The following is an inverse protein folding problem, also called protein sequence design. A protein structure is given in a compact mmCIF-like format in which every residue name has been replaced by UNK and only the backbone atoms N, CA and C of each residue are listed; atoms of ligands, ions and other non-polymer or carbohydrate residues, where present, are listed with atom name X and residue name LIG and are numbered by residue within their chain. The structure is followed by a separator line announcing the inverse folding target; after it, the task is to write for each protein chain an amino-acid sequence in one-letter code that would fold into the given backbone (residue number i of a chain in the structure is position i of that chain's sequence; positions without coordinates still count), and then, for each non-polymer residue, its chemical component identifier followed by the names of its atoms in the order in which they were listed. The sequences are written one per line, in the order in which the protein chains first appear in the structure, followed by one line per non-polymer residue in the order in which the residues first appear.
data_IF_259648709022
#
_entry.id   IF_259648709022
#
_cell.length_a   1.000
_cell.length_b   1.000
_cell.length_c   1.000
_cell.angle_alpha   90.00
_cell.angle_beta   90.00
_cell.angle_gamma   90.00
#
_symmetry.space_group_name_H-M   'P 1'
#
loop_
_entity.id
_entity.type
_entity.pdbx_description
1 polymer ?
#
# COMPACT_ATOMS: atom_id res chain seq x y z
N UNK A 1 -8.18 -20.98 24.58
CA UNK A 1 -8.51 -20.58 23.41
C UNK A 1 -8.96 -19.32 22.94
N UNK A 2 -9.00 -18.38 22.49
CA UNK A 2 -10.12 -17.38 22.62
C UNK A 2 -11.17 -17.86 21.52
N UNK A 3 -12.75 -17.72 21.32
CA UNK A 3 -13.28 -18.03 20.51
C UNK A 3 -13.33 -16.82 19.34
N UNK A 4 -12.58 -16.53 18.95
CA UNK A 4 -12.69 -15.39 17.58
C UNK A 4 -12.42 -16.44 16.27
N UNK A 5 -14.46 -15.91 16.23
CA UNK A 5 -14.90 -16.86 14.83
C UNK A 5 -14.65 -15.59 13.53
N UNK A 6 -13.28 -15.15 13.64
CA UNK A 6 -12.80 -14.62 12.65
C UNK A 6 -11.25 -14.63 12.20
N UNK A 7 -10.94 -14.04 11.05
CA UNK A 7 -9.52 -13.61 11.03
C UNK A 7 -9.18 -12.92 11.01
N UNK A 8 -8.01 -11.95 11.06
CA UNK A 8 -7.59 -10.76 11.36
C UNK A 8 -6.67 -10.25 10.19
N UNK A 9 -6.73 -8.79 9.40
CA UNK A 9 -6.21 -8.59 8.70
C UNK A 9 -5.77 -7.35 9.22
N UNK A 10 -4.65 -7.17 8.96
CA UNK A 10 -3.49 -5.48 9.39
C UNK A 10 -3.09 -5.21 8.18
N UNK A 11 -3.23 -3.83 7.67
CA UNK A 11 -2.80 -3.09 6.55
C UNK A 11 -1.82 -2.34 7.32
N UNK A 12 -0.71 -2.33 6.43
CA UNK A 12 0.44 -1.18 7.05
C UNK A 12 0.94 -0.91 5.99
N UNK A 13 0.44 0.44 5.65
CA UNK A 13 1.31 1.03 4.71
C UNK A 13 2.71 1.50 4.96
N UNK A 14 3.49 1.25 3.78
CA UNK A 14 5.09 1.47 4.05
C UNK A 14 5.46 3.27 5.01
N UNK A 15 6.60 3.35 5.69
CA UNK A 15 6.99 4.96 6.13
C UNK A 15 7.62 5.41 4.86
N UNK A 16 7.56 6.72 5.68
CA UNK A 16 7.92 7.51 4.29
C UNK A 16 9.46 7.10 4.22
N UNK A 17 9.38 7.26 2.60
CA UNK A 17 10.59 7.07 1.30
C UNK A 17 11.21 8.51 0.94
N UNK A 18 12.55 8.69 0.46
CA UNK A 18 13.41 9.17 0.10
C UNK A 18 12.35 10.28 -0.94
N UNK A 19 11.50 9.36 -1.55
CA UNK A 19 11.12 10.59 -2.79
C UNK A 19 9.88 10.96 -2.76
N UNK A 20 8.67 10.82 -1.04
CA UNK A 20 7.90 10.80 -0.84
C UNK A 20 8.40 12.30 0.55
N UNK A 21 9.94 11.86 0.92
CA UNK A 21 10.63 13.58 1.51
C UNK A 21 10.47 14.19 0.24
N UNK A 22 11.16 14.02 -0.76
CA UNK A 22 11.78 15.14 -2.25
C UNK A 22 10.42 15.41 -2.98
N UNK A 23 9.25 15.26 -2.31
CA UNK A 23 7.96 15.85 -3.31
C UNK A 23 7.73 14.89 -5.14
N UNK A 24 8.60 13.44 -4.96
CA UNK A 24 7.94 12.79 -6.13
C UNK A 24 7.32 12.01 -6.42
N UNK A 25 7.16 12.00 -7.38
CA UNK A 25 6.43 10.52 -7.89
C UNK A 25 7.24 9.49 -8.10
N UNK A 26 6.61 8.07 -7.24
CA UNK A 26 7.63 6.90 -7.44
C UNK A 26 7.65 6.07 -8.25
N UNK A 27 5.74 5.45 -7.88
CA UNK A 27 5.29 4.19 -8.46
C UNK A 27 6.31 3.00 -7.96
N UNK A 28 6.51 2.01 -9.31
CA UNK A 28 7.64 0.89 -9.43
C UNK A 28 9.14 1.14 -9.26
N UNK A 29 9.30 2.86 -9.09
CA UNK A 29 10.91 2.91 -8.84
C UNK A 29 11.38 2.66 -7.20
N UNK A 30 12.34 1.64 -7.48
CA UNK A 30 12.50 1.05 -6.51
C UNK A 30 13.53 1.85 -5.13
N UNK A 31 12.92 2.88 -4.50
CA UNK A 31 13.51 3.97 -3.87
C UNK A 31 13.74 3.36 -2.40
N UNK A 32 14.08 3.65 -1.14
CA UNK A 32 14.57 3.60 0.11
C UNK A 32 14.11 4.55 1.40
N UNK A 33 13.44 3.57 1.98
CA UNK A 33 13.07 4.81 3.69
C UNK A 33 14.16 5.65 4.09
N UNK A 34 13.26 7.25 4.32
CA UNK A 34 14.28 7.31 5.34
C UNK A 34 14.02 7.25 6.85
N UNK A 35 15.53 7.88 7.37
CA UNK A 35 15.34 7.43 8.89
C UNK A 35 14.52 7.69 9.39
N UNK A 36 13.41 8.35 8.94
CA UNK A 36 11.74 8.79 9.67
C UNK A 36 11.09 7.56 9.60
N UNK A 37 11.11 7.33 8.08
CA UNK A 37 10.11 5.57 7.52
C UNK A 37 10.92 4.93 7.74
N UNK A 38 12.02 4.49 8.58
CA UNK A 38 12.43 3.31 9.49
C UNK A 38 11.51 3.76 10.72
N UNK A 39 11.55 4.54 11.43
CA UNK A 39 11.48 4.69 12.63
C UNK A 39 9.90 4.24 12.73
N UNK A 40 8.89 5.11 11.65
CA UNK A 40 8.00 4.71 11.57
C UNK A 40 7.63 2.87 11.13
N UNK A 41 8.50 2.33 10.16
CA UNK A 41 8.13 1.26 10.45
C UNK A 41 8.11 0.54 12.01
N UNK A 42 9.39 0.75 12.53
CA UNK A 42 9.41 0.01 14.34
C UNK A 42 8.09 0.33 14.93
N UNK A 43 7.63 1.49 14.86
CA UNK A 43 6.48 2.08 15.75
C UNK A 43 5.46 1.25 15.35
N UNK A 44 5.26 0.69 13.78
CA UNK A 44 4.00 0.08 13.55
C UNK A 44 4.08 -1.27 14.11
N UNK A 45 5.19 -1.72 14.30
CA UNK A 45 5.32 -3.28 14.83
C UNK A 45 4.90 -3.01 16.29
N UNK A 46 5.94 -2.08 16.78
CA UNK A 46 5.01 -1.91 18.32
C UNK A 46 3.67 -2.07 18.74
N UNK A 47 3.26 -1.09 17.88
CA UNK A 47 1.75 -0.86 17.97
C UNK A 47 0.75 -2.07 17.69
N UNK A 48 1.27 -2.99 16.71
CA UNK A 48 0.86 -4.31 16.41
C UNK A 48 1.31 -5.35 17.91
N UNK A 49 2.43 -5.48 18.27
CA UNK A 49 2.67 -5.69 19.70
C UNK A 49 1.53 -5.82 20.72
N UNK A 50 1.77 -4.55 21.17
CA UNK A 50 0.96 -3.37 22.02
C UNK A 50 -0.39 -3.86 22.33
N UNK A 51 -0.73 -4.13 20.99
CA UNK A 51 -2.76 -4.73 20.56
C UNK A 51 -2.65 -6.25 20.67
N UNK A 52 -1.82 -6.54 20.94
CA UNK A 52 -1.62 -8.02 21.48
C UNK A 52 -2.06 -8.87 20.02
N UNK A 53 -1.79 -8.36 18.89
CA UNK A 53 -2.13 -9.02 16.69
C UNK A 53 -0.75 -9.92 16.96
N UNK A 54 -0.79 -10.92 16.33
CA UNK A 54 0.03 -12.06 16.21
C UNK A 54 -0.33 -12.19 15.07
N UNK A 55 0.75 -11.64 13.72
CA UNK A 55 0.75 -12.11 12.59
C UNK A 55 1.30 -13.44 12.50
N UNK A 56 0.16 -14.78 11.52
CA UNK A 56 0.77 -16.35 11.06
C UNK A 56 1.47 -16.21 9.99
N UNK A 57 1.65 -15.25 8.85
CA UNK A 57 2.13 -14.94 7.89
C UNK A 57 2.04 -13.29 7.33
N UNK A 58 2.94 -13.03 6.68
CA UNK A 58 3.58 -11.59 6.32
C UNK A 58 3.48 -11.78 4.72
N UNK A 59 2.18 -10.34 4.10
CA UNK A 59 2.33 -10.23 2.63
C UNK A 59 2.81 -9.22 2.20
N UNK A 60 3.84 -9.01 0.94
CA UNK A 60 4.19 -7.49 0.83
C UNK A 60 4.59 -7.59 -0.56
N UNK A 61 4.94 -6.27 -1.32
CA UNK A 61 4.98 -5.85 -2.33
C UNK A 61 6.89 -6.64 -2.67
N UNK A 62 7.07 -6.24 -3.99
CA UNK A 62 8.57 -6.54 -4.48
C UNK A 62 9.52 -5.56 -4.15
N UNK A 63 9.02 -3.86 -4.19
CA UNK A 63 9.41 -2.85 -3.52
C UNK A 63 10.18 -2.94 -2.01
N UNK A 64 11.71 -2.32 -1.76
CA UNK A 64 12.42 -2.17 -0.98
C UNK A 64 11.98 -1.68 0.06
N UNK A 65 11.36 -0.92 0.06
CA UNK A 65 10.26 -0.13 0.94
C UNK A 65 9.39 -0.67 1.54
N UNK A 66 8.39 -1.03 0.96
CA UNK A 66 7.66 -1.99 1.82
C UNK A 66 7.93 -3.56 2.33
N UNK A 67 9.04 -3.90 1.71
CA UNK A 67 9.84 -5.06 2.21
C UNK A 67 10.60 -4.88 3.82
N UNK A 68 11.30 -3.55 3.24
CA UNK A 68 11.86 -2.90 4.75
C UNK A 68 11.26 -2.76 5.97
N UNK A 69 10.28 -1.95 5.40
CA UNK A 69 9.06 -1.66 6.53
C UNK A 69 8.44 -3.01 7.14
N UNK A 70 7.95 -4.29 6.47
CA UNK A 70 7.39 -5.18 6.98
C UNK A 70 8.71 -5.85 7.87
N UNK A 71 10.28 -6.01 7.74
CA UNK A 71 11.17 -6.87 8.27
C UNK A 71 11.22 -5.67 9.60
N UNK A 72 11.00 -4.42 9.94
CA UNK A 72 11.42 -3.49 11.18
C UNK A 72 10.24 -4.48 12.08
N UNK A 73 8.85 -3.92 11.35
CA UNK A 73 7.80 -4.20 12.27
C UNK A 73 7.64 -5.26 12.76
N UNK A 74 8.06 -6.52 12.24
CA UNK A 74 7.78 -8.09 12.15
C UNK A 74 9.06 -8.19 13.23
N UNK A 75 10.12 -7.20 13.35
CA UNK A 75 11.30 -7.01 14.33
C UNK A 75 10.89 -6.84 15.58
N UNK A 76 10.43 -5.69 15.52
CA UNK A 76 9.35 -4.93 16.98
C UNK A 76 8.96 -5.63 17.57
N UNK A 77 7.67 -6.54 16.80
CA UNK A 77 6.77 -7.92 17.19
C UNK A 77 6.81 -9.15 17.46
N UNK A 78 8.38 -9.44 17.45
CA UNK A 78 8.81 -10.59 17.84
C UNK A 78 7.98 -11.45 16.65
N UNK A 79 8.31 -11.45 16.08
CA UNK A 79 7.67 -12.19 14.50
C UNK A 79 8.50 -12.50 13.26
N UNK A 80 9.84 -12.47 13.18
CA UNK A 80 10.42 -12.70 12.02
C UNK A 80 10.08 -14.10 11.89
N UNK A 81 9.85 -14.50 12.29
CA UNK A 81 10.31 -16.46 12.03
C UNK A 81 8.79 -16.61 11.05
N UNK A 82 8.05 -15.87 10.90
CA UNK A 82 6.83 -16.21 10.48
C UNK A 82 6.65 -16.26 8.64
N UNK A 83 6.23 -16.90 7.88
CA UNK A 83 6.07 -17.15 6.83
C UNK A 83 6.19 -15.50 6.10
N UNK A 84 6.75 -14.97 4.62
CA UNK A 84 6.89 -13.92 4.16
C UNK A 84 6.68 -14.55 2.28
N UNK A 85 5.07 -13.82 2.19
CA UNK A 85 5.00 -14.18 0.82
C UNK A 85 5.21 -12.46 0.11
N UNK A 86 6.22 -12.66 -1.24
CA UNK A 86 6.20 -11.59 -2.32
C UNK A 86 5.35 -11.50 -3.19
N UNK A 87 4.62 -10.34 -3.78
CA UNK A 87 4.31 -10.24 -5.45
C UNK A 87 4.25 -9.39 -5.50
N UNK A 88 4.39 -9.08 -7.32
CA UNK A 88 4.18 -7.59 -7.47
C UNK A 88 3.03 -7.28 -7.59
N UNK A 89 1.35 -8.01 -7.26
CA UNK A 89 0.23 -7.43 -7.33
C UNK A 89 0.46 -6.49 -6.36
N UNK A 90 1.36 -6.77 -5.34
CA UNK A 90 1.42 -5.72 -4.06
C UNK A 90 1.63 -4.45 -4.29
N UNK A 91 2.40 -4.32 -5.21
CA UNK A 91 3.29 -2.79 -5.43
C UNK A 91 2.48 -1.59 -5.63
N UNK A 92 3.08 -0.75 -5.53
CA UNK A 92 2.51 0.33 -5.60
C UNK A 92 1.77 0.77 -6.78
N UNK A 93 0.97 2.13 -7.32
CA UNK A 93 0.31 2.10 -8.46
C UNK A 93 1.58 2.52 -9.86
N UNK A 94 1.85 2.56 -10.57
CA UNK A 94 2.81 2.62 -11.70
C UNK A 94 2.16 3.93 -11.95
N UNK A 95 3.41 5.12 -12.29
CA UNK A 95 2.99 6.18 -12.82
C UNK A 95 3.36 6.59 -13.89
N UNK A 96 3.64 5.49 -14.49
CA UNK A 96 4.41 5.86 -16.02
C UNK A 96 5.52 7.01 -15.87
N UNK A 97 4.85 7.74 -17.05
CA UNK A 97 6.02 9.11 -17.72
C UNK A 97 6.50 10.01 -16.44
N UNK A 98 5.56 9.71 -15.45
CA UNK A 98 5.65 10.88 -13.79
C UNK A 98 6.49 10.48 -13.39
N UNK A 99 6.91 9.26 -13.30
CA UNK A 99 8.52 8.52 -12.25
C UNK A 99 9.40 9.01 -12.45
N UNK A 100 9.74 9.66 -10.89
CA UNK A 100 11.28 10.81 -11.02
C UNK A 100 10.66 12.57 -10.71
N UNK A 101 9.29 12.48 -11.37
CA UNK A 101 9.21 13.79 -11.34
C UNK A 101 8.65 14.46 -10.57
N UNK A 102 8.74 15.81 -9.86
CA UNK A 102 8.79 16.25 -8.71
C UNK A 102 7.13 16.84 -9.11
N UNK A 103 6.39 16.43 -7.74
CA UNK A 103 4.73 16.88 -7.90
C UNK A 103 4.53 18.30 -8.27
N UNK A 104 5.43 19.07 -7.32
CA UNK A 104 4.76 21.04 -7.31
C UNK A 104 4.85 21.25 -8.53
N UNK A 105 6.47 20.87 -9.08
CA UNK A 105 6.69 21.29 -10.85
C UNK A 105 6.01 20.74 -11.70
N UNK A 106 5.55 19.31 -11.89
CA UNK A 106 4.23 18.77 -12.45
C UNK A 106 2.58 19.76 -12.88
N UNK A 107 2.30 19.98 -11.11
CA UNK A 107 1.29 20.65 -11.28
C UNK A 107 1.50 22.12 -11.54
N UNK A 108 2.70 22.72 -11.62
CA UNK A 108 2.56 24.06 -12.16
C UNK A 108 3.11 23.98 -13.80
N UNK A 109 3.17 22.50 -14.27
CA UNK A 109 3.49 22.93 -15.64
C UNK A 109 2.25 22.57 -16.63
N UNK A 110 1.41 21.04 -15.75
CA UNK A 110 0.66 20.72 -16.12
C UNK A 110 -1.02 21.48 -16.19
N UNK A 111 -0.82 22.35 -14.96
CA UNK A 111 -2.13 22.48 -14.44
C UNK A 111 -3.13 21.64 -12.96
N UNK A 112 -3.35 22.51 -12.33
CA UNK A 112 -4.31 21.41 -10.92
C UNK A 112 -4.99 20.66 -11.34
N UNK A 113 -6.02 20.66 -12.42
CA UNK A 113 -7.45 19.88 -13.10
C UNK A 113 -6.33 18.66 -13.60
N UNK A 114 -5.65 18.12 -14.26
CA UNK A 114 -4.53 17.55 -14.79
C UNK A 114 -3.71 16.72 -13.54
N UNK A 115 -3.10 17.31 -12.91
CA UNK A 115 -1.94 16.71 -11.57
C UNK A 115 -3.64 15.81 -10.92
N UNK A 116 -4.62 16.21 -10.41
CA UNK A 116 -5.60 15.79 -9.53
C UNK A 116 -5.89 14.50 -10.29
N UNK A 117 -6.00 14.86 -11.54
CA UNK A 117 -6.57 13.23 -12.72
C UNK A 117 -5.62 12.72 -12.29
N UNK A 118 -4.31 12.70 -12.91
CA UNK A 118 -3.11 11.50 -12.40
C UNK A 118 -2.80 10.86 -11.44
N UNK A 119 -3.22 11.90 -10.14
CA UNK A 119 -2.90 11.78 -9.30
C UNK A 119 -4.39 10.55 -8.25
N UNK A 120 -5.37 11.14 -8.68
CA UNK A 120 -6.59 10.94 -7.92
C UNK A 120 -7.65 10.17 -8.77
N UNK A 121 -7.90 10.53 -10.22
CA UNK A 121 -8.43 9.27 -11.13
C UNK A 121 -8.63 8.51 -10.82
N UNK A 122 -9.94 7.33 -10.81
CA UNK A 122 -10.05 5.97 -10.65
C UNK A 122 -9.71 4.78 -11.86
N UNK A 123 -10.01 5.57 -13.27
CA UNK A 123 -9.81 4.83 -14.53
C UNK A 123 -8.84 5.67 -15.45
N UNK A 124 -8.60 7.23 -15.10
CA UNK A 124 -7.50 7.34 -15.89
C UNK A 124 -6.20 7.41 -15.34
N UNK A 125 -5.08 6.43 -16.16
CA UNK A 125 -3.98 6.53 -15.80
C UNK A 125 -3.42 8.11 -16.17
N UNK A 126 -1.46 7.86 -15.62
CA UNK A 126 -0.87 8.93 -15.82
C UNK A 126 -0.40 8.53 -17.68
N UNK A 127 0.52 9.17 -18.18
CA UNK A 127 1.26 9.04 -19.76
C UNK A 127 2.16 7.70 -19.61
N UNK A 128 2.02 6.58 -20.41
CA UNK A 128 2.90 5.70 -20.58
C UNK A 128 4.12 6.22 -20.71
N UNK A 129 5.26 5.05 -19.67
CA UNK A 129 6.67 5.20 -19.65
C UNK A 129 7.31 4.26 -20.84
N UNK A 130 8.38 4.71 -22.01
CA UNK A 130 8.67 4.10 -22.68
C UNK A 130 9.69 2.86 -21.77
N UNK A 131 9.86 1.64 -22.38
CA UNK A 131 10.90 0.88 -21.80
C UNK A 131 12.01 0.84 -21.78
N UNK A 132 12.11 1.44 -22.46
CA UNK A 132 13.91 2.26 -22.52
C UNK A 132 14.01 3.07 -21.69
N UNK A 133 13.26 3.69 -20.66
CA UNK A 133 13.51 5.11 -19.70
C UNK A 133 14.61 4.86 -18.74
N UNK A 134 14.93 5.51 -18.00
CA UNK A 134 15.72 5.25 -17.02
C UNK A 134 15.07 4.76 -15.40
N UNK A 135 13.60 5.29 -15.58
CA UNK A 135 12.69 4.91 -14.60
C UNK A 135 11.60 3.86 -15.40
N UNK A 136 12.25 3.24 -16.12
CA UNK A 136 11.00 1.79 -17.02
C UNK A 136 11.71 0.82 -15.57
N UNK A 137 10.59 -0.01 -15.82
CA UNK A 137 11.07 -1.38 -15.06
C UNK A 137 10.94 -2.58 -15.52
N UNK A 138 10.98 -2.62 -17.31
CA UNK A 138 10.46 -3.41 -18.43
C UNK A 138 11.17 -4.38 -18.24
N UNK A 139 13.08 -4.14 -17.85
CA UNK A 139 14.39 -4.68 -17.83
C UNK A 139 14.57 -5.18 -16.98
N UNK A 140 13.46 -4.95 -15.69
CA UNK A 140 14.24 -5.34 -13.78
C UNK A 140 13.70 -7.12 -14.33
N UNK A 141 14.84 -8.19 -13.61
CA UNK A 141 14.74 -9.64 -13.51
C UNK A 141 13.53 -9.83 -12.68
N UNK A 142 13.21 -8.90 -11.74
CA UNK A 142 11.93 -9.37 -11.04
C UNK A 142 10.89 -9.27 -11.31
N UNK A 143 10.48 -8.50 -12.50
CA UNK A 143 9.52 -9.10 -12.92
C UNK A 143 9.31 -9.95 -14.39
N UNK A 144 10.93 -10.59 -14.93
CA UNK A 144 11.06 -11.60 -15.61
C UNK A 144 9.69 -12.13 -16.27
N UNK A 145 8.86 -12.65 -15.63
CA UNK A 145 7.87 -13.91 -15.24
C UNK A 145 6.54 -13.16 -15.53
N UNK A 146 6.68 -11.62 -15.73
CA UNK A 146 5.02 -11.10 -16.36
C UNK A 146 4.98 -11.38 -17.86
N UNK A 147 3.62 -11.48 -18.28
CA UNK A 147 3.78 -11.06 -19.65
C UNK A 147 4.34 -9.84 -20.29
N UNK A 148 3.53 -9.06 -19.39
CA UNK A 148 4.19 -7.09 -19.59
C UNK A 148 4.10 -6.53 -18.39
N UNK A 149 4.98 -6.00 -18.66
CA UNK A 149 5.52 -5.27 -17.96
C UNK A 149 4.51 -3.76 -17.73
N UNK A 150 3.63 -3.51 -16.75
CA UNK A 150 2.80 -2.49 -17.02
C UNK A 150 3.80 -0.79 -17.49
N UNK A 151 3.33 -0.13 -18.11
CA UNK A 151 4.16 1.05 -19.17
C UNK A 151 3.17 2.23 -17.87
N UNK A 152 2.11 1.88 -17.42
CA UNK A 152 1.30 2.77 -16.82
C UNK A 152 0.04 2.31 -15.88
N UNK A 153 -0.50 3.06 -14.41
CA UNK A 153 -1.17 2.22 -14.40
C UNK A 153 -2.27 3.36 -13.69
N UNK A 154 -3.92 3.33 -13.69
CA UNK A 154 -4.47 4.41 -12.82
C UNK A 154 -5.02 3.28 -11.76
N UNK A 155 -6.06 3.96 -11.17
CA UNK A 155 -6.13 2.98 -9.39
C UNK A 155 -7.39 1.71 -9.56
N UNK A 156 -7.81 1.48 -10.80
CA UNK A 156 -8.59 0.47 -11.63
C UNK A 156 -7.58 -0.70 -12.15
N UNK A 157 -6.79 -0.21 -12.68
CA UNK A 157 -5.74 -1.49 -13.33
C UNK A 157 -5.37 -2.00 -11.88
N UNK A 158 -4.32 -1.43 -10.48
CA UNK A 158 -4.35 -1.93 -9.28
C UNK A 158 -5.02 -2.62 -8.90
N UNK A 159 -6.90 -2.12 -8.90
CA UNK A 159 -7.96 -3.46 -8.26
C UNK A 159 -7.81 -4.62 -9.02
N UNK A 160 -7.66 -4.65 -10.19
CA UNK A 160 -8.10 -5.75 -11.17
C UNK A 160 -6.41 -6.53 -11.08
N UNK A 161 -5.78 -6.13 -10.94
CA UNK A 161 -4.43 -6.99 -10.41
C UNK A 161 -4.40 -7.49 -9.15
N UNK A 162 -4.83 -5.96 -7.95
CA UNK A 162 -4.76 -6.43 -6.66
C UNK A 162 -6.02 -7.59 -5.79
N UNK A 163 -7.30 -7.09 -6.27
CA UNK A 163 -8.41 -8.17 -5.63
C UNK A 163 -8.19 -9.78 -5.92
N UNK A 164 -8.05 -10.03 -7.45
CA UNK A 164 -8.04 -11.38 -7.55
C UNK A 164 -6.72 -12.20 -6.51
N UNK A 165 -5.84 -11.74 -6.24
CA UNK A 165 -4.74 -12.52 -5.64
C UNK A 165 -5.12 -11.92 -3.99
N UNK A 166 -5.71 -10.91 -3.55
CA UNK A 166 -6.48 -10.87 -2.04
C UNK A 166 -7.65 -12.28 -2.13
N UNK A 167 -8.74 -12.32 -3.20
CA UNK A 167 -9.35 -13.31 -2.71
C UNK A 167 -9.22 -14.87 -3.10
N UNK A 168 -8.17 -14.92 -3.84
CA UNK A 168 -7.58 -16.28 -3.92
C UNK A 168 -6.14 -17.31 -2.98
N UNK A 169 -5.41 -15.85 -1.94
CA UNK A 169 -4.47 -16.23 -1.68
C UNK A 169 -4.43 -15.05 -0.06
N UNK A 170 -5.27 -14.71 0.21
CA UNK A 170 -5.59 -13.67 0.97
C UNK A 170 -6.61 -14.38 2.35
N UNK A 171 -7.61 -14.42 1.65
CA UNK A 171 -9.15 -14.46 1.67
C UNK A 171 -9.24 -15.70 2.74
N UNK A 172 -8.49 -17.16 1.92
CA UNK A 172 -8.47 -18.32 2.87
C UNK A 172 -8.43 -18.63 3.59
N UNK A 173 -7.16 -17.40 4.50
CA UNK A 173 -6.16 -17.66 5.68
C UNK A 173 -7.17 -17.05 6.33
N UNK A 174 -7.48 -15.73 6.06
CA UNK A 174 -8.00 -15.12 7.20
C UNK A 174 -10.02 -16.02 7.09
N UNK A 175 -10.43 -16.53 6.52
CA UNK A 175 -11.69 -17.39 6.53
C UNK A 175 -11.47 -18.50 7.86
N UNK A 176 -10.24 -19.08 7.96
CA UNK A 176 -9.89 -20.20 8.82
C UNK A 176 -9.09 -19.35 10.32
N UNK A 177 -8.88 -17.79 10.57
CA UNK A 177 -9.17 -17.49 11.56
C UNK A 177 -7.38 -17.13 11.03
N UNK A 178 -6.63 -17.04 10.50
CA UNK A 178 -5.39 -16.65 11.04
C UNK A 178 -5.35 -15.27 10.75
N UNK A 179 -4.11 -13.89 11.63
CA UNK A 179 -4.03 -12.77 11.61
C UNK A 179 -3.14 -13.10 10.34
N UNK A 180 -3.48 -11.97 9.35
CA UNK A 180 -2.70 -11.69 8.27
C UNK A 180 -1.62 -10.53 8.22
N UNK A 181 -0.76 -9.71 7.97
CA UNK A 181 0.25 -9.06 8.06
C UNK A 181 0.01 -8.45 6.32
N UNK A 182 -0.52 -7.58 5.78
CA UNK A 182 -0.09 -6.88 4.38
C UNK A 182 0.53 -5.59 4.66
N UNK A 183 1.90 -5.65 4.34
CA UNK A 183 2.99 -4.05 4.12
C UNK A 183 2.77 -4.06 3.05
N UNK A 184 2.45 -2.60 2.32
CA UNK A 184 2.76 -2.33 0.90
C UNK A 184 2.47 -0.77 0.57
N UNK A 185 1.71 -0.84 -0.32
CA UNK A 185 1.49 0.99 -0.75
C UNK A 185 0.82 1.86 -0.97
N UNK A 186 0.38 2.86 -0.75
CA UNK A 186 -0.66 3.81 -0.70
C UNK A 186 -2.23 3.52 -1.79
N UNK A 187 -1.90 2.96 -2.89
CA UNK A 187 -2.56 2.77 -4.00
C UNK A 187 -2.99 1.34 -3.94
N UNK A 188 -2.47 0.57 -3.55
CA UNK A 188 -2.50 -0.84 -3.52
C UNK A 188 -3.09 -1.03 -2.09
N UNK A 189 -3.15 -0.47 -0.85
CA UNK A 189 -3.94 -0.53 0.01
C UNK A 189 -5.12 -0.03 0.29
N UNK A 190 -5.59 1.25 -1.07
CA UNK A 190 -6.55 1.80 -1.10
C UNK A 190 -7.37 1.15 -2.04
N UNK A 191 -6.73 0.26 -3.03
CA UNK A 191 -7.71 -0.55 -3.73
C UNK A 191 -8.03 -1.63 -3.06
N UNK A 192 -7.25 -2.54 -2.10
CA UNK A 192 -8.16 -3.11 -1.04
C UNK A 192 -9.42 -2.55 -0.07
N UNK A 193 -9.27 -1.67 0.49
CA UNK A 193 -9.86 -0.77 1.64
C UNK A 193 -11.43 -0.17 0.48
N UNK A 194 -11.51 0.14 -0.84
CA UNK A 194 -12.07 0.37 -1.87
C UNK A 194 -12.88 -1.05 -2.01
N UNK A 195 -12.59 -1.96 -2.10
CA UNK A 195 -12.77 -3.34 -2.15
C UNK A 195 -14.05 -4.03 -0.63
N UNK A 196 -12.77 -3.96 0.74
CA UNK A 196 -13.74 -4.40 1.77
C UNK A 196 -14.55 -3.23 2.12
N UNK A 197 -14.63 -2.27 2.01
CA UNK A 197 -15.43 -0.87 3.04
C UNK A 197 -16.64 -0.96 1.12
N UNK A 198 -16.67 -1.35 0.20
CA UNK A 198 -17.23 -1.20 -1.02
C UNK A 198 -17.56 0.59 -1.19
N UNK A 199 -16.60 1.12 -0.94
CA UNK A 199 -16.28 2.53 -1.37
C UNK A 199 -16.45 2.66 -2.72
N UNK A 200 -17.50 3.47 -3.48
CA UNK A 200 -17.87 4.48 -4.85
C UNK A 200 -16.26 4.45 -5.96
N UNK A 201 -16.35 4.71 -6.80
CA UNK A 201 -15.41 5.13 -7.45
C UNK A 201 -15.16 6.46 -7.44
N UNK A 202 -16.24 7.24 -7.05
CA UNK A 202 -16.51 8.60 -6.75
C UNK A 202 -16.06 9.33 -5.48
N UNK A 203 -15.90 8.02 -4.19
CA UNK A 203 -15.26 8.36 -3.36
C UNK A 203 -13.95 7.79 -2.60
N UNK A 204 -13.76 7.13 -3.63
CA UNK A 204 -12.04 6.73 -3.53
C UNK A 204 -11.27 7.32 -4.11
N UNK A 205 -11.05 8.47 -4.28
CA UNK A 205 -10.24 9.81 -4.60
C UNK A 205 -9.96 10.61 -3.08
N UNK A 206 -10.62 10.58 -2.42
CA UNK A 206 -11.03 10.83 -0.72
C UNK A 206 -10.07 10.39 0.18
N UNK A 207 -10.49 9.25 -0.28
CA UNK A 207 -9.59 7.89 0.57
C UNK A 207 -7.88 8.37 1.04
N UNK A 208 -7.66 8.21 2.12
CA UNK A 208 -5.94 8.40 2.06
C UNK A 208 -5.62 7.99 3.82
N UNK A 209 -4.00 7.02 3.28
CA UNK A 209 -4.03 5.88 4.30
C UNK A 209 -2.81 6.89 4.64
N UNK A 210 -2.65 6.75 6.06
CA UNK A 210 -1.34 7.36 6.63
C UNK A 210 -0.30 5.89 6.30
N UNK A 211 1.15 6.91 6.66
CA UNK A 211 1.92 5.69 6.71
C UNK A 211 2.80 5.37 7.70
N UNK A 212 3.12 4.31 8.36
CA UNK A 212 3.49 3.49 9.10
C UNK A 212 2.60 3.50 10.36
N UNK A 213 1.19 3.69 10.10
CA UNK A 213 0.01 3.05 10.90
C UNK A 213 -0.84 1.75 10.64
N UNK A 214 -0.67 0.54 11.58
CA UNK A 214 -1.41 -0.32 11.10
C UNK A 214 -2.98 0.00 11.38
N UNK A 215 -3.84 -0.72 9.90
CA UNK A 215 -5.28 -0.57 10.01
C UNK A 215 -5.92 -1.60 9.80
N UNK A 216 -6.40 -2.07 10.71
CA UNK A 216 -7.05 -3.60 11.37
C UNK A 216 -8.42 -4.00 11.11
N UNK A 217 -8.57 -4.48 10.27
CA UNK A 217 -10.07 -5.20 9.74
C UNK A 217 -9.71 -6.76 10.25
N UNK A 218 -11.07 -6.80 10.69
CA UNK A 218 -11.79 -8.18 11.19
C UNK A 218 -12.84 -9.24 9.66
N UNK A 219 -12.21 -10.59 10.16
CA UNK A 219 -13.21 -10.88 8.54
C UNK A 219 -13.85 -11.93 9.04
N UNK A 220 -15.28 -12.41 8.71
CA UNK A 220 -15.61 -13.50 9.28
C UNK A 220 -15.42 -15.01 8.40
N UNK A 221 -15.61 -16.35 8.83
CA UNK A 221 -15.87 -16.96 8.01
C UNK A 221 -16.44 -17.25 6.70
N UNK A 222 -16.82 -16.43 6.36
CA UNK A 222 -17.43 -15.89 4.95
C UNK A 222 -16.81 -15.05 3.96
N UNK A 223 -15.59 -14.41 4.71
CA UNK A 223 -14.94 -13.40 4.01
C UNK A 223 -15.38 -12.29 4.14
N UNK A 224 -16.69 -11.92 5.08
CA UNK A 224 -16.98 -10.66 5.38
C UNK A 224 -16.43 -9.64 5.99
N UNK A 225 -16.67 -8.30 5.92
CA UNK A 225 -15.98 -7.36 7.11
C UNK A 225 -17.02 -7.39 7.66
N UNK A 226 -16.63 -7.61 9.34
CA UNK A 226 -16.93 -7.30 10.62
C UNK A 226 -17.11 -5.83 11.34
N UNK A 227 -16.39 -5.34 11.11
CA UNK A 227 -15.39 -4.11 10.87
C UNK A 227 -15.71 -3.03 10.13
N UNK A 228 -16.51 -2.29 9.18
CA UNK A 228 -16.58 -1.46 8.03
C UNK A 228 -15.41 -0.40 8.46
N UNK A 229 -14.37 0.20 7.66
CA UNK A 229 -13.91 1.29 7.95
C UNK A 229 -12.43 0.68 8.56
N UNK A 230 -12.57 -0.57 9.34
CA UNK A 230 -11.53 -0.74 10.05
C UNK A 230 -11.08 0.01 10.96
N UNK A 231 -10.13 -0.16 12.19
CA UNK A 231 -9.47 0.65 13.02
C UNK A 231 -7.84 0.62 13.14
N UNK A 232 -7.62 2.04 13.26
CA UNK A 232 -6.55 1.95 12.95
C UNK A 232 -5.81 2.09 14.36
N UNK A 233 -5.00 1.48 14.88
CA UNK A 233 -4.18 1.44 16.03
C UNK A 233 -3.59 2.35 17.01
N UNK A 234 -3.62 3.49 16.61
CA UNK A 234 -3.59 4.59 16.61
C UNK A 234 -3.88 5.69 15.60
N UNK A 235 -5.36 6.27 16.24
CA UNK A 235 -6.93 6.54 15.50
C UNK A 235 -6.09 8.18 15.09
N UNK A 236 -5.39 9.48 16.20
CA UNK A 236 -4.75 10.39 16.49
C UNK A 236 -3.69 10.78 15.53
N UNK A 237 -2.96 9.93 15.08
CA UNK A 237 -1.79 9.54 14.05
C UNK A 237 -2.29 9.44 12.80
N UNK A 238 -3.23 8.90 12.68
CA UNK A 238 -3.55 8.38 11.46
C UNK A 238 -4.16 9.32 10.72
N UNK A 239 -5.43 10.00 11.73
CA UNK A 239 -6.18 11.58 11.07
C UNK A 239 -4.91 12.35 10.72
N UNK A 240 -3.68 12.79 11.68
CA UNK A 240 -2.73 13.61 11.13
C UNK A 240 -2.20 13.15 9.85
N UNK A 241 -1.85 11.78 9.78
CA UNK A 241 -0.95 11.54 8.64
C UNK A 241 -1.83 11.59 7.32
N UNK A 242 -3.46 10.83 7.52
CA UNK A 242 -3.96 11.35 6.62
C UNK A 242 -4.08 12.62 6.24
N UNK A 243 -4.38 13.69 6.61
CA UNK A 243 -4.09 14.94 6.21
C UNK A 243 -2.86 15.60 5.40
N UNK A 244 -1.61 15.37 5.92
CA UNK A 244 -0.15 14.66 5.72
C UNK A 244 -0.28 14.48 4.17
N UNK A 245 -1.08 13.48 3.78
CA UNK A 245 -0.68 12.99 2.60
C UNK A 245 -1.93 13.23 1.68
N UNK A 246 -2.76 13.79 2.13
CA UNK A 246 -3.53 14.79 1.21
C UNK A 246 -3.10 16.17 0.74
N UNK A 247 -2.31 16.36 1.68
CA UNK A 247 -1.42 18.16 1.06
C UNK A 247 -0.35 18.27 0.38
N UNK A 248 0.18 16.88 0.00
CA UNK A 248 1.04 16.38 -1.02
C UNK A 248 0.93 17.14 -2.58
N UNK A 249 1.83 17.89 -2.54
CA UNK A 249 1.89 18.67 -3.87
C UNK A 249 1.36 20.00 -3.13
N UNK A 250 1.36 20.77 -2.56
CA UNK A 250 1.28 21.79 -1.98
C UNK A 250 1.62 22.52 -1.65
N UNK A 251 3.19 22.06 -2.02
CA UNK A 251 4.16 22.85 -1.61
C UNK A 251 5.83 22.61 -2.86
#
# INVERSE_FOLDING_TARGET
MSDNNHGTLILLRHGQSEWNASNQFTGWVDVDLTDQGREEAVRGGRMIADAGLEPTVLYTSLLRRAITTANLALDAADRHWIPVVRDWRLNERHYGALQGLNKAETKEKYGEDQFMAWRRSYDTPPPELEDGSEYSQAGDPRYANLAEVPRTECLLDVVKRFIPYYETSIVPRLEVGETVLVAAHGNSLRALVKHLDKISDEDIAGLNIPTGIPLVYRIDQKGSVLNPGGEYLDPEAAEAGAAAVAAQGGK
#
